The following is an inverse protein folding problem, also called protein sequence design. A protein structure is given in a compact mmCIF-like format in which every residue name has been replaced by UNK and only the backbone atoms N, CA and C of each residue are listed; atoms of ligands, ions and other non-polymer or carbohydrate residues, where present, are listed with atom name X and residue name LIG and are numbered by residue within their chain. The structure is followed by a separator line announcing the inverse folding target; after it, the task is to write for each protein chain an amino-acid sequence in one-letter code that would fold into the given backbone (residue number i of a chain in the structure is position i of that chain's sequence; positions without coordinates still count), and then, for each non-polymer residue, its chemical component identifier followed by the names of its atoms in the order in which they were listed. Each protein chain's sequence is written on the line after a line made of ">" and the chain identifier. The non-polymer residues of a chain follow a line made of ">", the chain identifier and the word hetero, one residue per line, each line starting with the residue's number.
data_IF_826294237454
#
_entry.id   IF_826294237454
#
_cell.length_a   1.000
_cell.length_b   1.000
_cell.length_c   1.000
_cell.angle_alpha   90.00
_cell.angle_beta   90.00
_cell.angle_gamma   90.00
#
_symmetry.space_group_name_H-M   'P 1'
#
loop_
_entity.id
_entity.type
_entity.pdbx_description
1 polymer ?
#
# COMPACT_ATOMS: atom_id res chain seq x y z
N UNK A 1 -24.08 4.71 -0.20
CA UNK A 1 -23.16 5.28 -1.30
C UNK A 1 -21.79 4.37 -1.01
N UNK A 2 -21.34 4.18 -2.14
CA UNK A 2 -20.10 3.55 -1.84
C UNK A 2 -18.82 4.34 -2.37
N UNK A 3 -17.52 3.93 -1.19
CA UNK A 3 -16.32 4.59 -1.31
C UNK A 3 -15.82 3.92 -1.87
N UNK A 4 -14.65 4.53 -2.52
CA UNK A 4 -13.49 3.97 -3.18
C UNK A 4 -12.21 4.75 -2.81
N UNK A 5 -11.59 3.58 -2.14
CA UNK A 5 -10.00 3.67 -1.58
C UNK A 5 -8.91 3.45 -2.89
N UNK A 6 -7.79 4.29 -2.61
CA UNK A 6 -6.62 3.49 -3.58
C UNK A 6 -5.33 3.00 -2.74
N UNK A 7 -4.13 2.22 -3.44
CA UNK A 7 -3.18 1.88 -2.46
C UNK A 7 -1.91 1.04 -3.95
N UNK A 8 -1.05 1.08 -3.15
CA UNK A 8 0.07 0.53 -3.60
C UNK A 8 0.66 -0.89 -3.42
N UNK A 9 0.38 -2.23 -3.77
CA UNK A 9 1.50 -3.02 -3.66
C UNK A 9 2.61 -3.03 -4.04
N UNK A 10 3.63 -3.12 -3.12
CA UNK A 10 5.06 -2.59 -2.87
C UNK A 10 5.61 -3.75 -2.92
N UNK A 11 6.09 -4.13 -3.82
CA UNK A 11 6.70 -5.34 -4.32
C UNK A 11 8.31 -6.14 -4.45
N UNK A 12 8.99 -6.60 -3.98
CA UNK A 12 10.09 -7.28 -4.25
C UNK A 12 10.40 -8.29 -5.03
N UNK A 13 11.37 -8.69 -5.99
CA UNK A 13 11.78 -9.76 -7.09
C UNK A 13 11.51 -11.14 -6.60
N UNK A 14 11.77 -10.90 -4.73
CA UNK A 14 11.98 -12.16 -4.30
C UNK A 14 10.30 -12.91 -3.65
N UNK A 15 9.69 -12.16 -4.17
CA UNK A 15 8.00 -12.51 -3.55
C UNK A 15 7.99 -12.33 -2.57
N UNK A 16 8.37 -10.67 -1.79
CA UNK A 16 7.75 -10.43 -0.61
C UNK A 16 7.13 -9.10 -1.13
N UNK A 17 5.73 -8.80 -0.13
CA UNK A 17 5.19 -7.58 0.03
C UNK A 17 5.83 -6.24 0.76
N UNK A 18 5.96 -5.41 0.65
CA UNK A 18 6.08 -4.41 2.24
C UNK A 18 4.54 -4.46 2.74
N UNK A 19 4.29 -4.64 3.74
CA UNK A 19 3.22 -4.16 4.99
C UNK A 19 3.39 -3.50 5.99
N UNK A 20 2.08 -2.55 6.36
CA UNK A 20 2.50 -1.52 7.34
C UNK A 20 1.70 -2.34 8.53
N UNK A 21 2.02 -1.99 10.00
CA UNK A 21 1.03 -2.32 10.67
C UNK A 21 0.73 -0.99 10.99
N UNK A 22 -0.56 -1.54 11.34
CA UNK A 22 -1.66 -0.66 11.96
C UNK A 22 -1.75 -0.33 13.65
N UNK A 23 -1.50 0.42 13.85
CA UNK A 23 -1.12 0.79 15.29
C UNK A 23 -2.50 0.62 16.22
N UNK A 24 -2.15 -0.46 17.09
CA UNK A 24 -3.06 -0.37 18.21
C UNK A 24 -3.93 -1.50 17.36
N UNK A 25 -3.80 -1.90 16.67
CA UNK A 25 -4.36 -3.38 15.48
C UNK A 25 -3.84 -4.59 15.80
N UNK A 26 -4.18 -5.96 15.45
CA UNK A 26 -3.48 -6.77 15.26
C UNK A 26 -3.23 -6.93 13.95
N UNK A 27 -3.40 -6.19 13.03
CA UNK A 27 -3.17 -6.81 11.55
C UNK A 27 -2.23 -5.47 10.46
N UNK A 28 -1.75 -6.70 9.79
CA UNK A 28 -0.66 -4.86 8.85
C UNK A 28 -1.80 -5.04 7.41
N UNK A 29 -1.62 -4.11 7.09
CA UNK A 29 -1.91 -3.75 5.69
C UNK A 29 -0.74 -3.15 4.58
N UNK A 30 -1.79 -2.93 3.70
CA UNK A 30 -0.90 -2.31 2.33
C UNK A 30 -1.06 -0.47 2.56
N UNK A 31 -0.14 0.18 2.40
CA UNK A 31 -0.52 1.67 2.36
C UNK A 31 -1.76 2.01 1.41
N UNK A 32 -2.49 2.40 1.44
CA UNK A 32 -3.91 2.73 0.83
C UNK A 32 -4.37 3.81 1.86
N UNK A 33 -5.61 4.86 1.00
CA UNK A 33 -6.51 5.48 1.82
C UNK A 33 -7.59 6.12 0.71
N UNK A 34 -8.59 6.66 1.61
CA UNK A 34 -9.66 6.95 0.61
C UNK A 34 -9.60 7.98 -0.60
N UNK A 35 -10.34 8.14 -1.78
CA UNK A 35 -10.18 9.17 -2.91
C UNK A 35 -10.60 10.31 -2.15
N UNK A 36 -9.88 11.42 -2.67
CA UNK A 36 -10.49 12.66 -1.99
C UNK A 36 -11.15 13.88 -3.05
N UNK A 37 -11.65 14.29 -2.99
CA UNK A 37 -12.46 15.21 -4.12
C UNK A 37 -10.92 15.79 -4.97
N UNK A 38 -11.21 15.58 -6.09
CA UNK A 38 -9.63 15.82 -7.02
C UNK A 38 -9.18 15.17 -7.07
N UNK A 39 -8.92 13.81 -6.53
CA UNK A 39 -7.72 13.07 -6.76
C UNK A 39 -8.25 11.99 -7.71
N UNK A 40 -7.05 11.88 -8.58
CA UNK A 40 -7.58 10.71 -9.29
C UNK A 40 -7.30 9.58 -8.38
N UNK A 41 -7.50 8.17 -8.99
CA UNK A 41 -6.75 6.49 -7.76
C UNK A 41 -5.26 6.89 -8.02
N UNK A 42 -4.98 6.89 -8.91
CA UNK A 42 -3.75 7.17 -8.90
C UNK A 42 -2.62 8.23 -8.00
N UNK A 43 -3.40 9.81 -8.11
CA UNK A 43 -2.78 10.50 -7.06
C UNK A 43 -2.91 10.14 -5.89
N UNK A 44 -3.74 9.24 -5.24
CA UNK A 44 -4.67 8.93 -3.91
C UNK A 44 -3.43 8.03 -3.73
N UNK A 45 -2.89 7.07 -4.82
CA UNK A 45 -2.45 5.79 -4.17
C UNK A 45 -1.02 6.42 -4.34
N UNK A 46 -0.38 7.33 -4.48
CA UNK A 46 1.13 7.98 -4.53
C UNK A 46 1.03 8.80 -3.00
N UNK A 47 0.02 9.92 -2.53
CA UNK A 47 -0.22 10.47 -1.63
C UNK A 47 -0.17 9.37 -0.40
N UNK A 48 -0.92 8.54 -0.32
CA UNK A 48 -1.18 7.83 1.00
C UNK A 48 -0.12 6.99 1.05
N UNK A 49 0.71 6.63 -0.04
CA UNK A 49 1.80 5.81 0.53
C UNK A 49 3.26 6.31 0.82
N UNK A 50 3.03 7.91 0.59
CA UNK A 50 3.95 8.65 0.66
C UNK A 50 3.98 8.83 2.50
N UNK A 51 2.15 9.73 2.68
CA UNK A 51 2.28 9.49 3.82
C UNK A 51 2.13 7.84 5.23
N UNK A 52 1.73 6.95 4.41
CA UNK A 52 1.45 5.89 5.69
C UNK A 52 3.07 5.45 5.54
N UNK A 53 3.96 5.22 4.94
CA UNK A 53 5.47 4.55 4.76
C UNK A 53 6.55 5.55 4.26
N UNK A 54 6.19 6.84 3.88
CA UNK A 54 7.36 7.71 3.44
C UNK A 54 7.78 7.56 2.04
N UNK A 55 7.39 6.94 1.49
CA UNK A 55 7.89 6.14 0.15
C UNK A 55 6.90 7.04 -0.85
N UNK A 56 7.55 7.46 -1.70
CA UNK A 56 7.65 8.62 -3.22
C UNK A 56 7.85 7.95 -4.18
N UNK A 57 6.60 7.31 -4.91
CA UNK A 57 6.79 7.09 -6.13
C UNK A 57 6.46 8.16 -6.94
N UNK A 58 6.89 8.01 -8.59
CA UNK A 58 6.26 8.19 -9.38
C UNK A 58 5.24 7.46 -10.29
N UNK A 59 4.48 8.55 -10.71
CA UNK A 59 3.48 7.69 -11.23
C UNK A 59 3.64 7.07 -12.64
N UNK A 60 4.62 6.92 -13.20
CA UNK A 60 5.70 5.94 -14.48
C UNK A 60 5.77 4.60 -13.47
N UNK A 61 6.29 4.84 -12.55
CA UNK A 61 6.35 3.42 -11.46
C UNK A 61 5.22 2.44 -11.74
N UNK A 62 4.52 2.98 -11.94
CA UNK A 62 2.55 2.03 -10.93
C UNK A 62 1.98 1.20 -12.81
N UNK A 63 1.96 0.10 -12.18
CA UNK A 63 0.90 -0.65 -12.64
C UNK A 63 -0.30 -0.50 -12.29
N UNK A 64 -0.83 -0.29 -13.17
CA UNK A 64 -2.60 0.23 -12.50
C UNK A 64 -2.76 -1.47 -12.87
N UNK A 65 -3.97 -2.01 -11.66
CA UNK A 65 -4.03 -3.14 -11.58
C UNK A 65 -5.86 -3.31 -11.27
N UNK A 66 -6.32 -1.99 -11.72
CA UNK A 66 -7.98 -2.14 -11.47
C UNK A 66 -8.74 -1.56 -10.07
N UNK A 67 -9.73 -1.35 -10.68
CA UNK A 67 -11.03 -1.62 -9.56
C UNK A 67 -11.59 -2.38 -9.02
N UNK A 68 -11.26 -2.51 -7.53
CA UNK A 68 -11.53 -4.07 -7.57
C UNK A 68 -12.86 -4.14 -6.40
N UNK A 69 -14.00 -5.16 -6.36
CA UNK A 69 -14.78 -5.05 -5.03
C UNK A 69 -13.63 -5.47 -3.73
N UNK A 70 -13.70 -4.55 -2.47
CA UNK A 70 -12.96 -4.81 -1.02
C UNK A 70 -13.63 -5.51 -0.15
N UNK A 71 -14.31 -4.43 0.46
CA UNK A 71 -15.67 -5.00 1.39
C UNK A 71 -17.10 -4.34 1.11
N UNK A 72 -18.03 -4.82 1.81
CA UNK A 72 -19.48 -3.77 1.47
C UNK A 72 -19.78 -2.65 1.38
N UNK A 73 -20.05 -1.81 0.41
CA UNK A 73 -19.79 -0.54 0.44
C UNK A 73 -18.39 0.18 0.14
N UNK A 74 -17.68 -0.48 -0.33
CA UNK A 74 -16.05 0.23 -0.40
C UNK A 74 -15.54 -0.99 -1.56
N UNK A 75 -14.92 -0.31 -2.33
CA UNK A 75 -14.23 -0.70 -3.56
C UNK A 75 -12.71 0.15 -3.48
N UNK A 76 -11.70 -0.96 -3.91
CA UNK A 76 -10.20 -0.53 -3.55
C UNK A 76 -9.67 -0.43 -4.82
N UNK A 77 -8.74 0.68 -5.75
CA UNK A 77 -8.41 0.97 -6.63
C UNK A 77 -6.97 0.38 -6.52
N UNK A 78 -6.39 -0.64 -6.82
CA UNK A 78 -4.72 -1.39 -6.92
C UNK A 78 -4.03 -1.44 -8.12
N UNK A 79 -2.94 -0.48 -7.44
CA UNK A 79 -1.49 -0.61 -8.39
C UNK A 79 -0.53 -1.30 -7.60
N UNK A 80 0.53 -1.49 -8.64
CA UNK A 80 1.64 -2.28 -8.19
C UNK A 80 3.19 -1.27 -8.63
N UNK A 81 4.17 -1.66 -7.67
CA UNK A 81 5.32 -1.24 -8.06
C UNK A 81 6.44 -2.62 -7.50
N UNK A 82 7.11 -2.60 -8.70
CA UNK A 82 8.25 -2.76 -8.37
C UNK A 82 9.69 -2.51 -7.78
N UNK A 83 9.79 -2.78 -6.68
CA UNK A 83 11.51 -2.13 -5.98
C UNK A 83 12.78 -3.09 -5.82
N UNK A 84 13.70 -2.85 -5.60
CA UNK A 84 14.68 -3.04 -4.52
C UNK A 84 14.28 -3.46 -3.31
N UNK A 85 15.15 -4.36 -2.62
CA UNK A 85 14.62 -4.02 -1.20
C UNK A 85 15.42 -3.11 -0.29
N UNK A 86 13.97 -2.07 0.11
CA UNK A 86 13.93 -0.88 0.51
C UNK A 86 14.39 -1.38 1.97
N UNK A 87 15.22 -0.36 2.99
CA UNK A 87 15.68 -0.76 4.31
C UNK A 87 14.23 -0.03 4.97
N UNK A 88 13.41 -0.64 5.17
CA UNK A 88 11.90 -0.46 6.04
C UNK A 88 11.92 0.20 7.50
N UNK A 89 13.59 0.62 8.33
CA UNK A 89 13.83 1.07 9.08
C UNK A 89 13.92 3.03 8.87
N UNK A 90 13.32 3.18 7.43
CA UNK A 90 13.58 4.51 6.79
C UNK A 90 12.08 4.79 6.24
N UNK A 91 11.31 3.64 6.51
CA UNK A 91 9.67 4.20 6.39
C UNK A 91 9.34 4.51 7.65
N UNK A 92 8.27 5.66 7.45
CA UNK A 92 7.91 6.95 8.31
C UNK A 92 6.23 6.85 7.78
N UNK A 93 5.23 7.30 8.94
CA UNK A 93 4.16 7.10 8.87
C UNK A 93 4.11 9.13 9.62
N UNK A 94 3.67 9.53 8.44
CA UNK A 94 3.17 11.52 8.93
C UNK A 94 1.99 11.69 9.26
N UNK A 95 0.97 10.44 9.00
CA UNK A 95 -0.83 10.25 9.43
C UNK A 95 -0.59 10.02 11.18
N UNK A 96 -1.81 10.96 11.90
CA UNK A 96 -1.76 10.23 12.61
C UNK A 96 -3.39 10.13 13.68
N UNK A 97 -3.86 9.56 14.25
CA UNK A 97 -4.76 9.52 14.66
C UNK A 97 -5.17 9.61 16.38
N UNK A 98 -5.99 9.89 17.12
CA UNK A 98 -6.22 9.60 18.64
C UNK A 98 -6.85 9.05 18.90
N UNK A 99 -6.26 7.67 20.12
CA UNK A 99 -6.80 6.71 20.07
C UNK A 99 -8.10 6.39 21.34
N UNK A 100 -7.85 6.09 22.18
CA UNK A 100 -9.52 5.62 22.97
C UNK A 100 -8.74 6.94 23.98
N UNK A 101 -7.33 6.90 24.85
CA UNK A 101 -7.01 7.22 25.20
C UNK A 101 -6.71 8.88 25.59
N UNK A 102 -7.60 9.12 24.13
CA UNK A 102 -6.54 11.01 23.73
C UNK A 102 -5.34 11.07 23.25
N UNK A 103 -4.31 9.75 23.26
CA UNK A 103 -3.23 10.05 22.78
C UNK A 103 -3.07 10.00 21.38
N UNK A 104 -2.32 11.33 20.99
CA UNK A 104 -1.94 10.44 19.65
C UNK A 104 -0.82 10.04 18.62
N UNK A 105 -1.56 9.51 17.77
CA UNK A 105 -0.88 8.02 17.34
C UNK A 105 -0.47 8.00 16.11
N UNK A 106 0.26 7.61 15.56
CA UNK A 106 0.89 7.14 14.27
C UNK A 106 -0.12 6.31 13.42
N UNK A 107 -0.98 6.24 12.53
CA UNK A 107 -1.71 5.56 11.41
C UNK A 107 -1.21 3.53 11.79
N UNK A 108 0.05 4.22 11.61
CA UNK A 108 1.03 3.28 11.15
C UNK A 108 2.57 2.86 11.98
N UNK A 109 2.74 1.97 12.84
CA UNK A 109 3.93 1.80 13.62
C UNK A 109 4.56 0.57 13.52
N UNK A 110 5.16 0.32 12.00
CA UNK A 110 5.40 -0.83 12.15
C UNK A 110 4.98 -1.53 9.94
N UNK A 111 6.87 -1.53 9.60
CA UNK A 111 7.22 -1.65 8.38
C UNK A 111 8.08 -3.17 8.23
N UNK A 112 7.60 -3.91 7.40
CA UNK A 112 8.12 -5.29 7.11
C UNK A 112 7.88 -5.69 5.80
N UNK A 113 9.02 -6.24 5.28
CA UNK A 113 8.89 -7.15 3.75
C UNK A 113 8.24 -8.58 4.09
N UNK A 114 7.15 -8.93 3.74
CA UNK A 114 6.83 -9.98 4.00
C UNK A 114 6.66 -11.14 3.04
N UNK A 115 7.06 -12.73 3.17
CA UNK A 115 6.55 -12.98 2.45
C UNK A 115 5.36 -13.33 1.24
N UNK A 116 5.51 -14.01 -0.20
CA UNK A 116 3.72 -13.72 -0.58
C UNK A 116 2.99 -15.02 0.58
N UNK A 117 3.46 -15.86 0.86
CA UNK A 117 2.97 -17.49 1.42
C UNK A 117 2.87 -16.77 3.00
N UNK A 118 3.30 -15.73 3.26
CA UNK A 118 2.67 -15.27 4.62
C UNK A 118 1.70 -13.78 4.76
N UNK A 119 1.61 -13.16 3.78
CA UNK A 119 0.53 -12.02 3.67
C UNK A 119 -0.82 -12.63 3.86
N UNK A 120 -1.62 -13.22 3.53
CA UNK A 120 -2.92 -13.66 3.98
C UNK A 120 -3.21 -13.79 5.31
N UNK A 121 -2.26 -14.45 6.19
CA UNK A 121 -2.19 -14.23 7.61
C UNK A 121 -1.72 -13.00 8.58
N UNK A 122 -1.64 -12.16 7.69
CA UNK A 122 -0.86 -11.03 8.47
C UNK A 122 -1.88 -9.93 8.31
N UNK A 123 -2.91 -9.48 7.24
CA UNK A 123 -3.57 -8.93 6.34
C UNK A 123 -5.33 -9.03 7.46
N UNK A 124 -6.02 -8.33 7.50
CA UNK A 124 -7.33 -8.23 7.65
C UNK A 124 -8.30 -9.18 7.10
N UNK A 125 -9.32 -9.50 7.13
CA UNK A 125 -10.23 -10.64 6.27
C UNK A 125 -10.16 -10.05 4.67
N UNK A 126 -10.53 -8.90 5.10
CA UNK A 126 -10.61 -8.24 3.28
C UNK A 126 -9.87 -8.11 2.74
N UNK A 127 -8.76 -7.90 3.24
CA UNK A 127 -7.14 -7.75 2.30
C UNK A 127 -6.65 -9.47 2.45
N UNK A 128 -7.06 -10.13 2.91
CA UNK A 128 -6.20 -11.49 2.62
C UNK A 128 -7.33 -12.39 1.76
N UNK A 129 -8.65 -12.06 1.56
CA UNK A 129 -9.20 -12.45 0.54
C UNK A 129 -8.91 -11.87 -0.74
N UNK A 130 -8.77 -10.54 -1.01
CA UNK A 130 -8.35 -9.94 -2.55
C UNK A 130 -6.94 -10.40 -2.45
N UNK A 131 -5.72 -10.76 -1.75
CA UNK A 131 -4.59 -10.93 -2.49
C UNK A 131 -4.41 -12.21 -2.66
N UNK A 132 -5.24 -13.06 -1.60
CA UNK A 132 -5.38 -14.69 -1.73
C UNK A 132 -6.17 -15.13 -2.58
N UNK A 133 -7.65 -14.40 -3.55
CA UNK A 133 -7.92 -15.04 -4.30
C UNK A 133 -8.25 -13.84 -5.79
N UNK A 134 -8.74 -12.88 -5.55
CA UNK A 134 -9.17 -12.04 -6.47
C UNK A 134 -7.97 -11.52 -7.43
N UNK A 135 -6.75 -11.32 -6.26
CA UNK A 135 -5.38 -10.83 -7.08
C UNK A 135 -4.20 -11.43 -6.47
N UNK A 136 -4.25 -12.66 -7.05
CA UNK A 136 -2.54 -13.09 -6.50
C UNK A 136 -1.69 -13.00 -7.06
N UNK A 137 -0.86 -12.74 -5.78
CA UNK A 137 0.43 -12.05 -5.85
C UNK A 137 1.16 -12.42 -6.67
N UNK A 138 1.53 -13.54 -6.72
CA UNK A 138 2.29 -14.28 -7.57
C UNK A 138 2.34 -13.67 -9.43
N UNK A 139 0.77 -13.81 -9.48
CA UNK A 139 0.29 -12.92 -10.81
C UNK A 139 1.12 -11.55 -11.15
N UNK A 140 0.56 -11.13 -9.94
CA UNK A 140 1.08 -9.01 -9.77
C UNK A 140 2.54 -9.12 -10.04
N UNK A 141 3.31 -10.22 -9.30
CA UNK A 141 4.80 -9.90 -9.79
C UNK A 141 5.12 -10.83 -10.89
N UNK A 142 4.28 -11.41 -11.55
CA UNK A 142 4.84 -11.90 -12.87
C UNK A 142 4.59 -10.65 -13.78
N UNK A 143 3.68 -10.06 -13.50
CA UNK A 143 3.40 -9.14 -14.39
C UNK A 143 4.35 -7.57 -14.33
N UNK A 144 4.71 -7.87 -13.24
CA UNK A 144 6.06 -6.50 -12.78
C UNK A 144 7.43 -7.14 -13.63
N UNK A 145 7.30 -8.32 -13.40
CA UNK A 145 8.73 -8.51 -14.25
C UNK A 145 8.30 -8.22 -15.54
N UNK A 146 7.44 -8.98 -16.52
CA UNK A 146 7.10 -8.53 -17.35
C UNK A 146 7.83 -7.16 -18.14
N UNK A 147 6.56 -6.68 -17.38
CA UNK A 147 6.55 -4.70 -17.86
C UNK A 147 8.56 -4.53 -17.64
N UNK A 148 9.86 -4.62 -16.38
CA UNK A 148 10.98 -4.69 -16.57
C UNK A 148 11.23 -3.10 -15.79
N UNK A 149 10.14 -2.51 -14.99
CA UNK A 149 10.51 -1.59 -14.48
C UNK A 149 10.79 -1.50 -13.59
N UNK A 150 12.00 -1.55 -12.34
CA UNK A 150 12.01 -1.36 -11.16
C UNK A 150 12.16 0.41 -11.04
N UNK A 151 11.44 0.50 -10.03
CA UNK A 151 11.25 1.96 -8.54
C UNK A 151 12.03 2.32 -8.13
N UNK A 152 12.80 3.36 -8.44
CA UNK A 152 13.28 3.78 -7.11
C UNK A 152 12.85 4.96 -6.21
N UNK A 153 11.68 5.27 -5.27
CA UNK A 153 11.06 5.68 -4.76
C UNK A 153 12.19 6.40 -4.10
N UNK A 154 11.61 7.96 -4.00
CA UNK A 154 12.35 8.97 -2.98
C UNK A 154 11.61 8.73 -1.40
N UNK A 155 12.95 8.86 -0.44
CA UNK A 155 11.96 9.26 0.76
C UNK A 155 12.21 10.57 1.75
N UNK A 156 10.76 10.82 2.48
CA UNK A 156 10.43 12.07 3.48
C UNK A 156 9.55 13.03 2.59
N UNK A 157 9.24 13.85 3.11
CA UNK A 157 8.59 15.19 3.14
C UNK A 157 8.68 15.87 1.72
N UNK A 158 9.22 15.67 0.82
CA UNK A 158 9.04 16.58 -0.39
C UNK A 158 7.85 16.56 -1.05
N UNK A 159 7.33 17.80 -1.34
CA UNK A 159 6.28 17.61 -2.26
C UNK A 159 5.82 16.89 -3.24
N UNK A 160 4.67 15.87 -3.25
CA UNK A 160 4.46 15.17 -4.35
C UNK A 160 4.42 15.83 -5.79
N UNK A 161 4.69 15.16 -6.76
CA UNK A 161 4.27 15.64 -8.52
C UNK A 161 2.99 15.80 -8.21
N UNK A 162 3.09 16.91 -9.11
CA UNK A 162 0.86 17.35 -9.29
C UNK A 162 0.93 16.61 -10.61
#
# INVERSE_FOLDING_TARGET
>A
MKTVSAGILVCHRDAELLLCHATGGGYWDIPKGAIEAGESAWQTALRETAEECGLRFAADDLLDLGLMRYRPGKDLHLFAALTERLDTRRCTCTTHFRDRFGRDRPEMDGFEWVPFGAVTQRCAKSMAALLGQAMPLAGVLERLLQRGRVASPGWGNAPLPG
#
